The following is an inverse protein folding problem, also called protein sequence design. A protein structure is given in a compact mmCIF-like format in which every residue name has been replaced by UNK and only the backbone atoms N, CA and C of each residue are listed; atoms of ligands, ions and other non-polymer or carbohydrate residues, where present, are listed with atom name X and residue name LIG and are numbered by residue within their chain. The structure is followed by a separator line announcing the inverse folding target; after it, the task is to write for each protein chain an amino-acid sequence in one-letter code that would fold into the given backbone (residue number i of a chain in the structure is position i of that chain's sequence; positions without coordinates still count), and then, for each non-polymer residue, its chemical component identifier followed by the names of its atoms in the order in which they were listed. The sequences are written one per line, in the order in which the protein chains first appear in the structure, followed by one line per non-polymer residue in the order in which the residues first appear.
data_IF_180494559049
#
_entry.id   IF_180494559049
#
_cell.length_a   1.000
_cell.length_b   1.000
_cell.length_c   1.000
_cell.angle_alpha   90.00
_cell.angle_beta   90.00
_cell.angle_gamma   90.00
#
_symmetry.space_group_name_H-M   'P 1'
#
loop_
_entity.id
_entity.type
_entity.pdbx_description
1 polymer ?
#
# COMPACT_ATOMS: atom_id res chain seq x y z
N UNK A 1 -9.04 -6.99 -9.25
CA UNK A 1 -9.60 -6.50 -8.24
C UNK A 1 -9.25 -7.39 -6.92
N UNK A 2 -9.27 -5.99 -5.47
CA UNK A 2 -8.94 -7.01 -4.64
C UNK A 2 -10.15 -7.80 -4.00
N UNK A 3 -10.00 -8.98 -3.97
CA UNK A 3 -11.27 -9.62 -3.07
C UNK A 3 -11.90 -9.67 -1.65
N UNK A 4 -10.60 -8.24 -0.92
CA UNK A 4 -11.63 -7.70 0.27
C UNK A 4 -10.53 -6.44 0.49
N UNK A 5 -10.79 -5.98 1.40
CA UNK A 5 -10.17 -4.68 1.46
C UNK A 5 -10.18 -4.30 3.10
N UNK A 6 -8.93 -4.75 3.86
CA UNK A 6 -9.54 -4.85 5.61
C UNK A 6 -8.94 -3.11 6.23
N UNK A 7 -9.80 -2.89 7.09
CA UNK A 7 -9.94 -0.98 7.12
C UNK A 7 -9.95 -1.13 8.79
N UNK A 8 -9.46 -0.49 9.75
CA UNK A 8 -9.98 -0.57 10.78
C UNK A 8 -11.68 -0.17 11.32
N UNK A 9 -12.17 -0.75 12.19
CA UNK A 9 -13.57 -0.53 13.02
C UNK A 9 -14.00 1.26 12.70
N UNK A 10 -14.80 1.91 11.87
CA UNK A 10 -15.12 2.75 11.92
C UNK A 10 -16.10 3.05 12.51
N UNK A 11 -16.82 4.06 13.55
CA UNK A 11 -17.81 4.66 13.83
C UNK A 11 -19.20 4.16 13.50
N UNK A 12 -19.58 4.49 12.21
CA UNK A 12 -20.32 3.67 11.59
C UNK A 12 -20.10 2.94 9.92
N UNK A 13 -20.11 1.86 10.13
CA UNK A 13 -19.61 0.71 8.90
C UNK A 13 -20.39 0.93 7.50
N UNK A 14 -21.76 1.85 7.53
CA UNK A 14 -22.46 1.95 6.41
C UNK A 14 -22.30 3.25 5.93
N UNK A 15 -22.11 3.99 6.75
CA UNK A 15 -21.01 5.31 6.71
C UNK A 15 -19.82 5.57 5.78
N UNK A 16 -19.12 4.64 6.49
CA UNK A 16 -17.99 4.78 6.07
C UNK A 16 -18.03 4.24 4.88
N UNK A 17 -18.64 3.12 4.36
CA UNK A 17 -18.44 2.41 2.65
C UNK A 17 -19.70 3.05 1.93
N UNK A 18 -19.99 3.89 2.09
CA UNK A 18 -20.91 5.58 1.39
C UNK A 18 -19.88 5.86 1.03
N UNK A 19 -19.34 6.49 1.71
CA UNK A 19 -17.86 7.55 1.55
C UNK A 19 -16.89 6.97 0.50
N UNK A 20 -16.36 5.67 0.70
CA UNK A 20 -15.70 5.26 0.22
C UNK A 20 -15.90 5.30 -1.70
N UNK A 21 -16.88 4.31 -1.51
CA UNK A 21 -17.50 4.50 -2.97
C UNK A 21 -17.73 5.78 -3.36
N UNK A 22 -18.03 7.06 -2.75
CA UNK A 22 -18.05 8.26 -3.09
C UNK A 22 -16.73 8.84 -3.52
N UNK A 23 -15.72 8.67 -2.62
CA UNK A 23 -13.87 8.45 -3.01
C UNK A 23 -13.95 8.09 -4.93
N UNK A 24 -14.10 6.49 -4.55
CA UNK A 24 -13.61 5.82 -5.93
C UNK A 24 -14.48 6.03 -6.91
N UNK A 25 -15.49 6.67 -7.33
CA UNK A 25 -16.48 7.38 -8.12
C UNK A 25 -15.96 8.94 -8.57
N UNK A 26 -15.34 9.30 -7.70
CA UNK A 26 -15.02 10.41 -8.31
C UNK A 26 -13.46 10.64 -7.46
N UNK A 27 -12.24 10.12 -8.29
CA UNK A 27 -10.40 10.22 -8.16
C UNK A 27 -10.40 11.60 -8.12
N UNK A 28 -9.46 12.63 -7.59
CA UNK A 28 -9.29 13.85 -8.01
C UNK A 28 -7.70 13.35 -8.74
N UNK A 29 -7.53 12.63 -8.74
CA UNK A 29 -6.07 11.87 -9.93
C UNK A 29 -6.53 11.13 -10.59
N UNK A 30 -6.90 10.04 -10.87
CA UNK A 30 -7.47 9.26 -11.80
C UNK A 30 -8.92 9.88 -12.78
N UNK A 31 -9.35 10.45 -12.02
CA UNK A 31 -10.94 10.86 -12.47
C UNK A 31 -11.86 9.87 -12.49
N UNK A 32 -13.27 9.94 -13.13
CA UNK A 32 -14.33 9.27 -13.26
C UNK A 32 -13.91 8.03 -13.20
N UNK A 33 -14.75 7.13 -12.01
CA UNK A 33 -14.33 5.89 -12.71
C UNK A 33 -15.28 5.30 -13.54
N UNK A 34 -14.50 4.60 -14.18
CA UNK A 34 -15.22 3.81 -15.68
C UNK A 34 -16.44 2.77 -15.17
N UNK A 35 -16.97 2.83 -15.13
CA UNK A 35 -18.16 1.81 -14.82
C UNK A 35 -19.67 2.07 -13.54
N UNK A 36 -19.99 1.23 -12.72
CA UNK A 36 -20.90 0.83 -11.92
C UNK A 36 -19.75 0.65 -10.59
N UNK A 37 -20.66 1.46 -9.32
CA UNK A 37 -20.21 0.92 -8.07
C UNK A 37 -21.42 0.79 -7.71
N UNK A 38 -22.03 0.02 -6.56
CA UNK A 38 -23.31 -0.40 -5.93
C UNK A 38 -22.89 -0.63 -4.52
N UNK A 39 -23.27 -0.17 -3.93
CA UNK A 39 -22.60 -0.03 -1.90
C UNK A 39 -23.86 -1.10 -1.65
N UNK A 40 -23.51 -2.29 -0.80
CA UNK A 40 -24.09 -3.14 -0.22
C UNK A 40 -23.88 -3.01 1.26
N UNK A 41 -24.39 -1.74 2.04
CA UNK A 41 -23.86 -1.58 3.49
C UNK A 41 -24.43 -3.09 4.51
N UNK A 42 -25.47 -3.73 4.35
CA UNK A 42 -25.37 -5.18 5.39
C UNK A 42 -24.53 -5.54 5.05
N UNK A 43 -24.17 -5.91 4.04
CA UNK A 43 -23.39 -7.15 4.04
C UNK A 43 -21.61 -6.84 3.96
N UNK A 44 -21.36 -5.60 3.98
CA UNK A 44 -20.21 -4.92 3.75
C UNK A 44 -19.44 -4.54 2.76
N UNK A 45 -20.34 -4.85 1.67
CA UNK A 45 -19.37 -5.19 0.16
C UNK A 45 -19.83 -3.76 -0.65
N UNK A 46 -18.62 -3.27 -1.68
CA UNK A 46 -18.52 -2.88 -2.55
C UNK A 46 -18.87 -3.69 -3.58
N UNK A 47 -19.67 -3.16 -4.60
CA UNK A 47 -20.01 -4.52 -6.02
C UNK A 47 -19.24 -3.32 -7.22
N UNK A 48 -17.91 -3.40 -7.85
CA UNK A 48 -17.32 -2.79 -8.82
C UNK A 48 -17.98 -3.74 -10.08
N UNK A 49 -18.47 -3.49 -10.91
CA UNK A 49 -18.32 -3.67 -12.09
C UNK A 49 -18.57 -5.38 -12.15
N UNK A 50 -19.84 -5.59 -11.33
CA UNK A 50 -19.93 -7.15 -11.30
C UNK A 50 -19.02 -7.84 -10.15
N UNK A 51 -17.80 -6.93 -10.06
CA UNK A 51 -16.97 -7.90 -8.77
C UNK A 51 -17.08 -7.50 -7.38
N UNK A 52 -17.37 -8.71 -6.55
CA UNK A 52 -17.57 -8.29 -4.94
C UNK A 52 -16.22 -8.25 -4.86
N UNK A 53 -16.13 -6.73 -3.90
CA UNK A 53 -15.30 -6.59 -2.73
C UNK A 53 -15.65 -6.09 -1.31
N UNK A 54 -15.14 -7.30 -0.84
CA UNK A 54 -15.59 -7.45 0.95
C UNK A 54 -15.32 -6.13 1.69
N UNK A 55 -15.98 -5.57 2.80
CA UNK A 55 -14.74 -4.82 3.49
C UNK A 55 -15.21 -5.74 5.24
N UNK A 56 -13.85 -5.68 5.67
CA UNK A 56 -13.52 -6.57 7.03
C UNK A 56 -12.98 -5.39 7.60
N UNK A 57 -13.58 -5.24 8.62
CA UNK A 57 -13.22 -4.21 10.11
C UNK A 57 -12.26 -4.79 11.05
N UNK A 58 -11.32 -4.70 10.94
CA UNK A 58 -10.24 -5.28 12.59
C UNK A 58 -9.54 -4.29 12.56
N UNK A 59 -8.66 -4.36 13.88
CA UNK A 59 -7.69 -3.21 14.52
C UNK A 59 -6.64 -4.25 14.27
N UNK A 60 -6.49 -5.73 14.52
CA UNK A 60 -5.69 -6.20 14.73
C UNK A 60 -5.49 -7.66 13.41
N UNK A 61 -4.66 -7.40 12.39
CA UNK A 61 -4.76 -8.23 11.29
C UNK A 61 -4.33 -9.80 11.88
N UNK A 62 -4.08 -10.03 12.83
CA UNK A 62 -3.87 -11.46 13.15
C UNK A 62 -5.68 -11.71 13.90
N UNK A 63 -6.14 -11.43 13.57
CA UNK A 63 -7.60 -11.94 14.03
C UNK A 63 -8.49 -12.69 13.26
N UNK A 64 -7.90 -11.71 11.79
CA UNK A 64 -9.00 -12.38 10.92
C UNK A 64 -8.83 -13.08 10.64
N UNK A 65 -10.08 -14.31 10.19
CA UNK A 65 -10.15 -15.37 9.47
C UNK A 65 -10.70 -15.02 7.78
N UNK A 66 -9.98 -14.86 6.39
CA UNK A 66 -10.34 -14.97 5.58
C UNK A 66 -10.72 -16.30 4.96
N UNK A 67 -10.64 -17.35 5.20
CA UNK A 67 -11.33 -18.35 4.92
C UNK A 67 -12.75 -18.65 5.36
N UNK A 68 -12.99 -17.53 6.63
CA UNK A 68 -14.61 -17.62 6.42
C UNK A 68 -15.48 -16.81 5.73
N UNK A 69 -14.95 -15.80 4.49
CA UNK A 69 -14.98 -14.58 3.46
C UNK A 69 -14.78 -15.63 2.12
N UNK A 70 -14.39 -17.27 2.12
CA UNK A 70 -13.81 -18.30 0.63
C UNK A 70 -12.82 -17.31 0.04
N UNK A 71 -11.64 -17.01 0.98
CA UNK A 71 -10.37 -16.00 0.64
C UNK A 71 -9.62 -16.77 1.68
N UNK A 72 -8.77 -18.11 0.47
CA UNK A 72 -7.64 -18.70 1.00
C UNK A 72 -6.21 -18.25 0.16
N UNK A 73 -4.56 -18.76 0.63
CA UNK A 73 -3.83 -18.68 0.09
C UNK A 73 -3.71 -16.97 -0.27
N UNK A 74 -4.60 -16.00 0.84
CA UNK A 74 -4.25 -14.71 -0.20
C UNK A 74 -2.58 -14.22 0.07
N UNK A 75 -2.46 -13.01 -0.94
CA UNK A 75 -1.41 -11.94 -0.90
C UNK A 75 -2.35 -10.82 -0.15
N UNK A 76 -1.63 -10.72 0.54
CA UNK A 76 -2.01 -9.11 1.60
C UNK A 76 -1.17 -8.65 0.91
N UNK A 77 -2.05 -7.33 0.56
CA UNK A 77 -0.81 -6.00 0.77
C UNK A 77 -1.14 -5.23 1.53
N UNK A 78 -0.02 -4.73 2.21
CA UNK A 78 -0.02 -4.02 3.40
C UNK A 78 0.25 -2.51 2.70
N UNK A 79 -0.73 -1.48 3.02
CA UNK A 79 -0.63 -0.33 2.55
C UNK A 79 -1.09 0.43 3.44
N UNK A 80 -0.50 0.17 5.09
CA UNK A 80 -0.85 0.93 6.18
C UNK A 80 0.13 2.03 6.52
N UNK A 81 1.34 1.42 6.66
CA UNK A 81 2.21 2.38 6.79
C UNK A 81 2.61 2.00 8.44
N UNK A 82 2.04 1.25 8.78
CA UNK A 82 1.79 1.26 10.30
C UNK A 82 2.95 -0.23 10.80
N UNK A 83 3.27 -1.13 9.75
CA UNK A 83 4.16 -2.10 9.82
C UNK A 83 5.55 -1.95 8.73
N UNK A 84 6.70 -2.13 8.98
CA UNK A 84 7.69 -2.34 8.16
C UNK A 84 8.78 -3.29 8.33
N UNK A 85 8.55 -3.99 9.74
CA UNK A 85 9.39 -4.76 9.62
C UNK A 85 9.43 -6.06 9.70
N UNK A 86 9.42 -7.66 9.86
CA UNK A 86 9.14 -9.05 10.04
C UNK A 86 8.53 -9.37 11.23
N UNK A 87 8.57 -8.21 12.26
CA UNK A 87 7.42 -8.93 13.32
C UNK A 87 5.95 -8.30 13.39
N UNK A 88 5.94 -6.81 12.84
CA UNK A 88 5.05 -6.54 12.53
C UNK A 88 3.99 -6.52 11.33
N UNK A 89 5.13 -6.99 10.05
CA UNK A 89 4.28 -7.35 9.20
C UNK A 89 3.67 -9.23 9.25
N UNK A 90 4.50 -9.69 9.93
CA UNK A 90 4.11 -10.74 10.61
C UNK A 90 3.29 -11.57 11.31
N UNK A 91 2.23 -10.16 11.51
CA UNK A 91 1.01 -10.34 12.08
C UNK A 91 -0.24 -11.00 11.38
N UNK A 92 0.16 -10.60 10.04
CA UNK A 92 -0.96 -10.76 9.00
C UNK A 92 -0.70 -12.03 8.44
N UNK A 93 0.48 -13.01 8.95
CA UNK A 93 0.40 -13.93 7.83
C UNK A 93 -0.11 -14.80 9.33
N UNK A 94 -0.15 -14.77 10.57
CA UNK A 94 -0.99 -15.17 11.85
C UNK A 94 -2.60 -15.53 11.25
N UNK A 95 -3.47 -14.68 10.56
CA UNK A 95 -4.56 -14.44 9.69
C UNK A 95 -4.87 -16.19 9.15
N UNK A 96 -5.95 -16.33 9.60
CA UNK A 96 -6.27 -17.87 8.38
C UNK A 96 -6.25 -17.78 7.18
N UNK A 97 -5.77 -18.18 6.33
CA UNK A 97 -5.67 -17.82 4.62
C UNK A 97 -5.13 -16.94 4.25
N UNK A 98 -4.25 -16.00 5.44
CA UNK A 98 -3.07 -15.25 4.44
C UNK A 98 -1.83 -15.94 4.30
N UNK A 99 -1.20 -15.92 3.25
CA UNK A 99 0.03 -16.65 2.87
C UNK A 99 1.19 -16.00 2.25
N UNK A 100 1.15 -14.68 2.13
CA UNK A 100 2.06 -13.90 1.58
C UNK A 100 1.78 -12.72 1.93
N UNK A 101 2.46 -11.57 2.80
CA UNK A 101 2.50 -10.40 2.71
C UNK A 101 3.32 -9.21 1.55
N UNK A 102 2.76 -8.21 0.94
CA UNK A 102 3.52 -7.17 0.16
C UNK A 102 3.54 -5.85 0.85
N UNK A 103 4.42 -5.42 1.69
CA UNK A 103 4.32 -3.95 1.63
C UNK A 103 4.92 -3.21 0.85
N UNK A 104 3.36 -2.08 0.49
CA UNK A 104 3.79 -0.78 -0.77
C UNK A 104 5.12 -0.52 -0.32
N UNK A 105 5.89 -0.46 0.89
CA UNK A 105 6.99 0.77 0.91
C UNK A 105 8.25 -0.02 1.30
N UNK A 106 9.11 0.68 1.71
CA UNK A 106 10.47 0.06 2.27
C UNK A 106 9.98 -0.80 3.13
N UNK A 107 11.10 -2.05 3.19
CA UNK A 107 10.70 -2.69 4.36
C UNK A 107 12.14 -2.64 5.23
N UNK A 108 12.05 -2.96 6.18
CA UNK A 108 13.43 -2.67 6.98
C UNK A 108 13.29 -4.08 7.95
N UNK A 109 14.81 -3.96 8.17
CA UNK A 109 15.57 -5.01 8.70
C UNK A 109 15.86 -6.48 7.70
N UNK A 110 14.87 -7.49 8.24
CA UNK A 110 15.44 -8.57 6.88
C UNK A 110 14.17 -8.77 6.42
N UNK A 111 12.97 -7.67 5.75
CA UNK A 111 12.36 -7.48 4.68
C UNK A 111 13.13 -7.23 3.47
N UNK A 112 12.65 -8.54 2.75
CA UNK A 112 13.47 -8.34 1.13
C UNK A 112 12.28 -7.27 0.17
N UNK A 113 13.39 -6.33 0.04
CA UNK A 113 13.16 -5.38 -0.94
C UNK A 113 13.36 -5.36 -2.64
N UNK A 114 11.88 -5.85 -3.15
CA UNK A 114 11.85 -5.82 -4.69
C UNK A 114 11.66 -4.83 -5.32
N UNK A 115 12.75 -4.20 -6.37
CA UNK A 115 12.37 -3.80 -7.74
C UNK A 115 11.97 -4.21 -8.74
N UNK A 116 10.62 -4.32 -9.34
CA UNK A 116 10.20 -4.85 -10.52
C UNK A 116 11.16 -4.87 -11.92
N UNK A 117 11.86 -5.60 -12.52
CA UNK A 117 12.75 -5.58 -13.57
C UNK A 117 14.11 -5.34 -13.12
N UNK A 118 14.84 -5.17 -11.85
CA UNK A 118 15.88 -5.19 -11.23
C UNK A 118 16.49 -5.97 -10.74
N UNK A 119 15.20 -6.93 -9.43
CA UNK A 119 15.63 -7.72 -8.79
C UNK A 119 14.70 -8.55 -8.41
N UNK A 120 13.55 -8.88 -9.43
CA UNK A 120 12.72 -9.83 -8.97
C UNK A 120 13.27 -11.38 -8.96
N UNK A 121 13.92 -11.67 -9.80
CA UNK A 121 14.87 -12.76 -9.98
C UNK A 121 14.87 -13.71 -8.19
N UNK A 122 15.41 -12.33 -7.02
CA UNK A 122 15.73 -12.54 -5.77
C UNK A 122 14.47 -12.95 -5.05
N UNK A 123 12.76 -12.97 -5.65
CA UNK A 123 11.95 -13.63 -4.65
C UNK A 123 12.03 -14.96 -4.85
N UNK A 124 12.10 -15.80 -3.64
CA UNK A 124 11.77 -17.26 -3.59
C UNK A 124 10.32 -17.61 -3.28
N UNK A 125 10.26 -18.71 -3.41
CA UNK A 125 8.44 -19.18 -2.95
C UNK A 125 8.68 -19.25 -1.44
N UNK A 126 10.18 -19.54 -0.85
CA UNK A 126 9.39 -19.54 0.40
C UNK A 126 9.51 -17.83 1.20
N UNK A 127 9.79 -16.90 0.56
CA UNK A 127 9.38 -15.21 0.64
C UNK A 127 8.17 -15.60 1.19
N UNK A 128 8.08 -14.70 2.30
CA UNK A 128 6.57 -14.78 3.05
C UNK A 128 5.95 -13.66 3.11
N UNK A 129 7.35 -11.99 3.35
CA UNK A 129 6.94 -11.13 3.69
C UNK A 129 8.27 -9.80 2.66
N UNK A 130 7.82 -9.11 1.88
CA UNK A 130 8.64 -8.71 0.91
C UNK A 130 7.54 -7.32 0.68
N UNK A 131 8.63 -6.26 0.89
CA UNK A 131 8.62 -4.79 0.63
C UNK A 131 8.96 -4.58 -1.15
N UNK A 132 7.95 -3.24 -1.33
CA UNK A 132 7.65 -2.98 -2.68
C UNK A 132 8.96 -1.58 -3.00
N UNK A 133 10.03 -2.02 -1.98
CA UNK A 133 11.48 -0.14 -2.12
C UNK A 133 10.28 0.90 -2.47
N UNK A 134 10.69 2.10 -1.67
CA UNK A 134 10.47 3.48 -1.86
C UNK A 134 9.87 3.74 -3.25
N UNK A 135 9.52 4.53 -3.27
CA UNK A 135 8.53 5.51 -5.06
C UNK A 135 10.06 5.74 -5.42
N UNK A 136 10.79 6.56 -4.74
CA UNK A 136 12.49 7.41 -5.21
C UNK A 136 13.19 5.87 -6.11
N UNK A 137 13.34 4.95 -5.26
CA UNK A 137 14.05 3.87 -5.46
C UNK A 137 13.46 2.90 -6.36
N UNK A 138 12.23 3.13 -6.68
CA UNK A 138 11.35 2.48 -7.75
C UNK A 138 11.53 3.38 -9.29
N UNK A 139 11.77 4.75 -9.20
CA UNK A 139 11.89 5.45 -10.18
C UNK A 139 13.42 5.55 -10.90
N UNK A 140 14.46 5.45 -9.91
CA UNK A 140 15.92 5.49 -10.51
C UNK A 140 16.58 4.57 -10.56
N UNK A 141 15.88 3.01 -9.88
CA UNK A 141 16.84 2.16 -9.55
C UNK A 141 17.26 1.18 -11.07
N UNK A 142 15.81 0.85 -11.73
CA UNK A 142 15.90 0.82 -12.82
C UNK A 142 16.47 1.08 -14.38
N UNK A 143 16.59 2.62 -14.19
CA UNK A 143 17.33 3.23 -15.11
C UNK A 143 18.76 3.19 -15.00
N UNK A 144 19.25 2.63 -13.25
CA UNK A 144 20.42 3.21 -12.66
C UNK A 144 21.09 1.78 -13.51
N UNK A 145 20.17 0.69 -13.52
CA UNK A 145 20.75 -0.70 -13.74
C UNK A 145 21.17 -0.75 -15.33
N UNK A 146 20.30 -0.26 -15.89
CA UNK A 146 19.98 -0.26 -17.52
C UNK A 146 21.54 0.78 -17.64
N UNK A 147 21.95 1.12 -17.30
CA UNK A 147 23.13 2.22 -17.48
C UNK A 147 24.44 1.22 -16.80
N UNK A 148 24.55 1.00 -16.01
CA UNK A 148 25.15 0.16 -15.17
C UNK A 148 25.71 -1.04 -15.74
N UNK A 149 24.28 -1.56 -16.55
CA UNK A 149 24.55 -3.27 -17.02
C UNK A 149 25.49 -2.99 -18.48
N UNK A 150 25.09 -1.66 -19.31
CA UNK A 150 25.59 -1.32 -20.00
C UNK A 150 27.16 -0.48 -20.41
N UNK A 151 27.47 0.33 -19.22
CA UNK A 151 28.13 0.92 -19.35
C UNK A 151 29.31 0.88 -17.92
N UNK A 152 28.43 0.17 -17.17
CA UNK A 152 29.25 0.21 -15.73
C UNK A 152 29.28 1.40 -15.20
N UNK A 153 29.11 1.87 -13.85
CA UNK A 153 29.23 2.76 -13.09
C UNK A 153 29.62 3.60 -11.75
N UNK A 154 30.81 3.96 -11.74
CA UNK A 154 31.97 3.92 -10.66
C UNK A 154 31.39 4.90 -9.84
N UNK A 155 30.76 5.98 -9.81
CA UNK A 155 30.41 7.09 -9.06
C UNK A 155 29.17 7.88 -9.25
N UNK A 156 28.65 8.75 -8.84
CA UNK A 156 27.35 9.14 -9.26
C UNK A 156 26.63 9.91 -8.13
N UNK A 157 26.04 11.80 -8.60
CA UNK A 157 25.44 12.17 -7.48
C UNK A 157 23.81 12.21 -8.10
N UNK A 158 23.12 12.20 -7.08
CA UNK A 158 21.68 11.71 -7.46
C UNK A 158 20.74 13.04 -6.55
N UNK A 159 20.55 14.21 -7.50
CA UNK A 159 19.21 15.11 -7.19
C UNK A 159 17.45 14.71 -7.60
N UNK A 160 16.41 14.98 -6.84
CA UNK A 160 15.40 14.08 -6.64
C UNK A 160 14.51 15.59 -6.63
N UNK A 161 13.49 15.55 -7.59
CA UNK A 161 12.04 16.89 -7.56
C UNK A 161 11.25 15.85 -7.45
N UNK A 162 10.54 16.01 -6.25
CA UNK A 162 9.49 14.76 -5.61
C UNK A 162 7.94 16.23 -5.39
N UNK A 163 7.09 15.53 -5.79
CA UNK A 163 5.77 15.97 -5.17
C UNK A 163 5.61 15.24 -3.75
N UNK A 164 4.69 16.69 -3.11
CA UNK A 164 4.77 16.46 -1.81
C UNK A 164 3.65 14.87 -1.54
N UNK A 165 3.40 14.50 -0.36
CA UNK A 165 3.10 13.23 -0.07
C UNK A 165 2.01 13.23 1.07
N UNK A 166 1.10 12.61 1.18
CA UNK A 166 -0.03 12.37 2.62
C UNK A 166 0.40 12.83 3.37
N UNK A 167 1.83 12.44 3.94
CA UNK A 167 2.58 12.24 5.38
C UNK A 167 3.14 13.93 5.67
N UNK A 168 2.49 14.59 4.47
CA UNK A 168 2.94 16.62 4.29
C UNK A 168 2.06 17.19 5.15
N UNK A 169 2.21 18.09 5.78
CA UNK A 169 1.14 18.76 6.53
C UNK A 169 0.72 19.98 5.34
N UNK A 170 -0.66 19.88 5.23
CA UNK A 170 -1.13 21.15 4.47
C UNK A 170 -0.52 22.52 4.88
N UNK A 171 -0.96 22.47 6.47
CA UNK A 171 -0.68 23.70 6.58
C UNK A 171 0.33 23.53 8.41
N UNK A 172 0.82 24.60 8.74
CA UNK A 172 2.41 24.28 9.85
C UNK A 172 1.45 23.73 10.93
N UNK A 173 1.83 22.38 11.05
CA UNK A 173 1.28 21.60 12.61
C UNK A 173 2.67 20.83 13.41
N UNK A 174 1.99 20.09 14.18
CA UNK A 174 3.44 19.22 14.65
C UNK A 174 2.84 17.86 13.87
N UNK A 175 4.48 17.72 13.63
CA UNK A 175 4.60 15.82 12.95
C UNK A 175 5.82 15.42 13.70
N UNK A 176 6.34 14.42 13.56
CA UNK A 176 7.17 13.48 14.16
C UNK A 176 8.69 13.98 13.50
N UNK A 177 8.40 14.62 12.24
CA UNK A 177 9.70 14.85 11.27
C UNK A 177 9.30 16.10 11.51
N UNK A 178 10.19 17.27 11.66
CA UNK A 178 9.94 18.81 12.15
C UNK A 178 9.86 19.06 10.26
N UNK A 179 10.51 19.09 9.33
CA UNK A 179 10.52 19.41 8.03
C UNK A 179 8.77 19.20 7.75
N UNK A 180 8.32 17.94 7.41
CA UNK A 180 7.42 17.40 7.35
C UNK A 180 5.85 18.01 8.17
N UNK A 181 6.03 18.75 9.24
CA UNK A 181 5.38 19.49 9.82
C UNK A 181 4.90 20.72 9.16
N UNK A 182 6.07 21.84 8.43
CA UNK A 182 5.46 22.80 7.32
C UNK A 182 4.51 22.55 6.53
N UNK A 183 4.38 23.77 6.11
CA UNK A 183 3.06 23.35 4.65
C UNK A 183 3.86 23.13 3.64
N UNK A 184 3.65 21.80 3.25
CA UNK A 184 3.95 21.65 1.91
C UNK A 184 3.83 22.22 0.45
N UNK A 185 2.54 22.95 0.61
CA UNK A 185 2.48 23.67 -0.88
C UNK A 185 3.29 25.01 -0.77
N UNK A 186 3.76 25.40 0.66
CA UNK A 186 3.93 26.86 0.33
C UNK A 186 5.45 26.49 0.77
N UNK A 187 5.92 25.46 1.32
CA UNK A 187 7.38 25.17 1.41
C UNK A 187 8.27 24.20 0.30
N UNK A 188 7.74 24.05 -0.52
CA UNK A 188 8.06 23.09 -2.06
C UNK A 188 9.08 23.86 -2.42
N UNK A 189 10.29 23.29 -1.79
CA UNK A 189 11.56 24.42 -2.81
C UNK A 189 12.30 23.52 -4.11
#
# INVERSE_FOLDING_TARGET
LPKAVVLRPPKDPAKDLAKRASLLRRDSIHGTFNGTIRVDAENHVLVCNGNVIRFIYASDPSTIDYNSYGIDKALIIDSTGAWRDAEGLGKHLKAKGAAKVLLTTSGKGEVKNIVSGVNSDQILDSDKLIGAASCTTNAIVPVLKAVNDRFGIVHGHMETVHAYTDDQNLHDNTHSKDRRGRSAPLNMV
#
